data_IF_942821076231
#
_entry.id   IF_942821076231
#
_cell.length_a   1.000
_cell.length_b   1.000
_cell.length_c   1.000
_cell.angle_alpha   90.00
_cell.angle_beta   90.00
_cell.angle_gamma   90.00
#
_symmetry.space_group_name_H-M   'P 1'
#
loop_
_entity.id
_entity.type
_entity.pdbx_description
1 polymer ?
#
# COMPACT_ATOMS: atom_id res chain seq x y z
N UNK A 1 3.25 12.60 -16.30
CA UNK A 1 1.94 13.23 -15.74
C UNK A 1 1.86 12.19 -14.34
N UNK A 2 1.35 13.27 -13.71
CA UNK A 2 0.91 12.61 -12.49
C UNK A 2 -1.04 12.48 -12.16
N UNK A 3 -1.71 11.62 -11.78
CA UNK A 3 -2.64 11.55 -11.60
C UNK A 3 -3.16 11.59 -10.50
N UNK A 4 -4.24 12.53 -9.94
CA UNK A 4 -4.45 12.07 -8.54
C UNK A 4 -5.98 12.20 -8.17
N UNK A 5 -6.35 11.13 -7.36
CA UNK A 5 -7.89 11.02 -7.35
C UNK A 5 -7.95 11.05 -5.69
N UNK A 6 -9.09 11.96 -5.41
CA UNK A 6 -9.95 11.82 -4.28
C UNK A 6 -11.04 10.66 -3.60
N UNK A 7 -10.91 10.57 -2.57
CA UNK A 7 -11.95 9.10 -1.86
C UNK A 7 -12.06 10.11 -0.91
N UNK A 8 -13.20 11.02 -0.48
CA UNK A 8 -13.66 11.64 0.38
C UNK A 8 -12.06 12.78 1.11
N UNK A 9 -11.77 12.79 2.15
CA UNK A 9 -10.27 13.33 2.78
C UNK A 9 -9.49 12.91 2.06
N UNK A 10 -9.00 11.29 2.13
CA UNK A 10 -8.11 10.54 1.56
C UNK A 10 -7.79 10.70 -0.05
N UNK A 11 -6.37 10.40 -0.70
CA UNK A 11 -6.18 10.70 -1.73
C UNK A 11 -4.90 9.32 -2.38
N UNK A 12 -5.14 9.11 -3.71
CA UNK A 12 -4.42 7.96 -4.42
C UNK A 12 -3.86 8.98 -5.20
N UNK A 13 -2.26 9.35 -5.63
CA UNK A 13 -1.70 9.36 -6.44
C UNK A 13 -0.74 8.46 -7.12
N UNK A 14 -0.84 8.22 -8.62
CA UNK A 14 -0.51 7.63 -9.53
C UNK A 14 0.76 8.50 -10.07
N UNK A 15 2.03 7.93 -9.30
CA UNK A 15 2.87 8.73 -10.37
C UNK A 15 3.94 7.22 -11.39
N UNK A 16 3.69 7.75 -12.56
CA UNK A 16 4.31 6.80 -13.37
C UNK A 16 5.79 6.55 -13.72
N UNK A 17 5.96 5.71 -13.82
CA UNK A 17 5.52 4.47 -14.58
C UNK A 17 4.86 3.25 -13.29
N UNK A 18 5.33 3.19 -12.19
CA UNK A 18 5.07 2.54 -11.29
C UNK A 18 4.76 2.36 -10.12
N UNK A 19 4.47 3.99 -9.63
CA UNK A 19 4.75 4.25 -8.33
C UNK A 19 2.87 4.20 -7.83
N UNK A 20 2.46 4.37 -6.84
CA UNK A 20 0.82 5.12 -6.29
C UNK A 20 1.18 5.44 -4.66
N UNK A 21 1.33 6.57 -4.82
CA UNK A 21 1.43 7.14 -3.50
C UNK A 21 -0.57 6.95 -2.98
N UNK A 22 -0.42 6.49 -1.53
CA UNK A 22 -1.42 6.21 -0.74
C UNK A 22 -1.28 7.03 0.03
N UNK A 23 -2.65 8.13 0.53
CA UNK A 23 -2.62 9.31 1.55
C UNK A 23 -3.84 8.89 2.70
N UNK A 24 -4.33 8.20 2.91
CA UNK A 24 -5.37 7.76 4.12
C UNK A 24 -5.71 8.82 5.00
N UNK A 25 -6.85 9.35 5.48
CA UNK A 25 -6.52 11.28 5.99
C UNK A 25 -8.39 10.36 6.85
N UNK A 26 -7.96 11.27 8.20
CA UNK A 26 -9.31 11.26 9.23
C UNK A 26 -9.76 9.20 9.27
N UNK A 27 -10.74 9.20 9.76
CA UNK A 27 -11.17 8.09 10.14
C UNK A 27 -11.71 7.04 8.46
N UNK A 28 -10.87 5.61 8.53
CA UNK A 28 -10.77 5.20 7.46
C UNK A 28 -11.88 4.02 7.61
N UNK A 29 -13.10 4.14 6.50
CA UNK A 29 -13.74 3.41 6.65
C UNK A 29 -14.12 2.64 5.79
N UNK A 30 -15.20 1.26 5.33
CA UNK A 30 -15.01 0.16 4.37
C UNK A 30 -15.62 0.74 2.76
N UNK A 31 -15.87 1.70 2.87
CA UNK A 31 -16.38 1.75 1.59
C UNK A 31 -15.12 2.66 0.69
N UNK A 32 -14.21 3.53 1.21
CA UNK A 32 -13.43 4.49 0.77
C UNK A 32 -12.48 3.57 0.81
N UNK A 33 -11.64 2.21 1.76
CA UNK A 33 -10.62 1.25 1.36
C UNK A 33 -11.23 0.26 0.07
N UNK A 34 -12.37 0.05 -0.22
CA UNK A 34 -12.62 -0.96 -1.09
C UNK A 34 -12.56 0.34 -2.59
N UNK A 35 -12.35 1.04 -2.57
CA UNK A 35 -12.94 2.02 -3.89
C UNK A 35 -11.39 2.39 -4.35
N UNK A 36 -10.44 2.30 -3.23
CA UNK A 36 -9.20 2.82 -3.10
C UNK A 36 -8.37 1.29 -3.71
N UNK A 37 -8.60 0.07 -3.20
CA UNK A 37 -8.16 -1.02 -3.54
C UNK A 37 -8.67 -1.14 -5.03
N UNK A 38 -10.06 -1.32 -5.22
CA UNK A 38 -10.28 -1.69 -6.71
C UNK A 38 -9.59 -0.79 -7.81
N UNK A 39 -9.12 0.48 -7.63
CA UNK A 39 -8.89 1.59 -8.13
C UNK A 39 -7.13 1.23 -8.43
N UNK A 40 -6.85 0.53 -7.19
CA UNK A 40 -5.36 0.37 -7.45
C UNK A 40 -5.13 -1.38 -8.42
N UNK A 41 -6.23 -2.17 -7.80
CA UNK A 41 -6.23 -3.66 -8.20
C UNK A 41 -6.14 -3.24 -10.23
N UNK A 42 -7.39 -1.98 -10.69
CA UNK A 42 -7.67 -2.13 -12.15
C UNK A 42 -6.22 -1.37 -12.25
N UNK A 43 -5.38 -0.42 -11.89
CA UNK A 43 -4.15 -0.05 -12.36
C UNK A 43 -3.39 -0.60 -12.49
N UNK A 44 -3.25 -1.84 -11.72
CA UNK A 44 -1.79 -2.70 -11.62
C UNK A 44 -2.42 -3.80 -12.68
N UNK A 45 -3.26 -4.13 -12.80
CA UNK A 45 -3.53 -5.52 -13.97
C UNK A 45 -2.59 -5.75 -14.99
N UNK A 46 -1.68 -4.54 -15.59
CA UNK A 46 -1.51 -5.26 -16.47
C UNK A 46 0.28 -4.75 -16.60
N UNK A 47 0.87 -4.17 -15.07
CA UNK A 47 2.03 -4.01 -14.79
C UNK A 47 3.01 -5.11 -13.80
N UNK A 48 3.82 -5.37 -14.60
CA UNK A 48 5.03 -6.43 -13.82
C UNK A 48 5.20 -6.41 -12.54
N UNK A 49 5.35 -5.32 -11.91
CA UNK A 49 4.90 -4.88 -10.38
C UNK A 49 4.72 -3.86 -10.31
N UNK A 50 4.52 -2.98 -9.34
CA UNK A 50 3.90 -2.08 -8.03
C UNK A 50 4.64 -1.72 -7.21
N UNK A 51 5.13 -0.16 -6.87
CA UNK A 51 5.23 0.27 -5.44
C UNK A 51 4.28 1.30 -4.91
N UNK A 52 4.03 1.15 -3.76
CA UNK A 52 3.23 1.30 -2.73
C UNK A 52 3.89 2.18 -1.76
N UNK A 53 3.53 3.32 -1.98
CA UNK A 53 4.23 4.30 -0.74
C UNK A 53 2.95 5.13 0.37
N UNK A 54 2.74 4.68 1.47
CA UNK A 54 2.03 4.82 2.33
C UNK A 54 1.63 5.57 3.32
N UNK A 55 1.51 6.77 3.39
CA UNK A 55 1.37 7.98 4.26
C UNK A 55 0.29 7.86 5.28
N UNK A 56 0.29 7.27 6.64
CA UNK A 56 -0.47 7.10 7.58
C UNK A 56 -0.53 8.10 8.92
N UNK A 57 0.33 9.55 8.03
CA UNK A 57 0.13 10.53 9.10
C UNK A 57 -0.84 10.95 10.46
N UNK A 58 -2.23 11.42 9.15
CA UNK A 58 -3.47 11.94 9.67
C UNK A 58 -4.40 10.69 9.53
N UNK A 59 -3.94 9.56 9.86
CA UNK A 59 -4.80 8.87 10.29
C UNK A 59 -5.36 8.23 11.54
N UNK A 60 -6.93 8.34 11.41
CA UNK A 60 -7.41 8.04 13.08
C UNK A 60 -7.82 6.30 12.68
N UNK A 61 -9.11 6.39 13.26
CA UNK A 61 -9.79 4.66 13.67
C UNK A 61 -9.50 4.18 11.96
N UNK A 62 -9.08 3.10 11.91
CA UNK A 62 -9.24 2.10 10.72
C UNK A 62 -10.44 1.30 11.05
N UNK A 63 -11.85 1.04 10.21
CA UNK A 63 -12.68 0.34 10.53
C UNK A 63 -12.60 -0.81 10.51
N UNK A 64 -13.55 -1.86 11.17
CA UNK A 64 -13.48 -3.83 10.56
C UNK A 64 -13.42 -4.09 8.99
N UNK A 65 -14.20 -2.96 8.57
CA UNK A 65 -14.47 -3.22 6.78
C UNK A 65 -13.46 -2.66 6.21
N UNK A 66 -12.83 -1.57 6.79
CA UNK A 66 -11.36 -1.20 5.90
C UNK A 66 -10.44 -2.50 6.04
N UNK A 67 -10.44 -2.67 7.34
CA UNK A 67 -9.11 -3.78 7.13
C UNK A 67 -9.24 -4.98 6.68
N UNK A 68 -10.90 -5.12 6.22
CA UNK A 68 -11.36 -6.22 5.34
C UNK A 68 -11.08 -6.03 4.43
N UNK A 69 -11.17 -5.06 3.62
CA UNK A 69 -11.21 -4.66 2.29
C UNK A 69 -9.40 -4.63 1.68
N UNK A 70 -8.62 -3.62 2.44
CA UNK A 70 -7.18 -3.76 2.71
C UNK A 70 -6.70 -5.16 3.04
N UNK A 71 -6.79 -6.30 2.97
CA UNK A 71 -6.43 -7.47 3.34
C UNK A 71 -7.14 -8.68 2.60
N UNK A 72 -8.19 -8.16 1.90
CA UNK A 72 -8.52 -9.69 1.05
C UNK A 72 -8.46 -9.33 -0.38
N UNK A 73 -7.48 -8.55 -1.08
CA UNK A 73 -7.73 -8.42 -2.06
C UNK A 73 -6.10 -8.31 -2.51
N UNK A 74 -5.39 -8.45 -1.94
CA UNK A 74 -3.64 -8.32 -1.94
C UNK A 74 -3.34 -9.49 -3.10
N UNK A 75 -3.66 -10.72 -3.31
CA UNK A 75 -3.58 -11.58 -4.23
C UNK A 75 -3.73 -11.19 -5.60
N UNK A 76 -4.53 -10.13 -5.81
CA UNK A 76 -4.93 -9.83 -6.93
C UNK A 76 -4.04 -8.65 -7.54
N UNK A 77 -3.34 -8.12 -6.73
CA UNK A 77 -1.77 -7.11 -7.05
C UNK A 77 -0.65 -8.23 -7.51
N UNK A 78 0.03 -7.83 -8.65
CA UNK A 78 1.56 -8.37 -9.17
C UNK A 78 2.29 -8.40 -8.01
N UNK A 79 3.10 -8.54 -8.09
CA UNK A 79 5.00 -8.33 -7.29
C UNK A 79 4.79 -6.61 -6.67
N UNK A 80 5.04 -6.90 -5.56
CA UNK A 80 5.40 -4.78 -5.28
C UNK A 80 6.22 -4.86 -3.93
N UNK A 81 6.63 -3.90 -4.19
CA UNK A 81 7.21 -2.80 -2.35
C UNK A 81 5.81 -2.35 -1.68
N UNK A 82 6.02 -2.03 -0.42
CA UNK A 82 5.06 -1.09 -0.11
C UNK A 82 5.69 -0.67 1.24
N UNK A 83 5.98 0.60 1.11
CA UNK A 83 6.50 1.42 2.23
C UNK A 83 5.62 2.45 3.06
N UNK A 84 5.65 2.42 4.22
CA UNK A 84 4.53 2.84 4.78
C UNK A 84 5.64 3.66 6.28
N UNK A 85 5.15 4.92 6.13
CA UNK A 85 5.12 6.09 7.23
C UNK A 85 4.41 6.67 8.12
N UNK A 86 4.61 7.50 9.10
CA UNK A 86 3.44 7.95 10.00
C UNK A 86 2.81 7.18 10.49
N UNK A 87 1.60 7.49 11.30
CA UNK A 87 0.55 6.82 12.11
C UNK A 87 0.74 6.31 13.25
N UNK A 88 -0.45 6.94 14.32
CA UNK A 88 -0.13 6.82 15.13
C UNK A 88 0.55 5.42 15.98
N UNK A 89 0.89 5.06 17.33
CA UNK A 89 1.45 3.95 17.38
C UNK A 89 0.05 2.82 17.13
N UNK A 90 -1.08 3.15 17.79
CA UNK A 90 -2.32 1.86 17.24
C UNK A 90 -2.38 1.92 16.02
N UNK A 91 -1.95 2.34 14.71
CA UNK A 91 -2.66 2.61 13.74
C UNK A 91 -0.76 2.32 13.09
N UNK A 92 -0.15 2.35 13.84
CA UNK A 92 1.20 1.19 13.63
C UNK A 92 0.90 -0.11 13.92
N UNK A 93 0.71 -0.90 14.67
CA UNK A 93 0.65 -2.16 15.18
C UNK A 93 -0.56 -2.54 14.46
N UNK A 94 -1.65 -1.81 13.83
CA UNK A 94 -2.67 -2.16 13.56
C UNK A 94 -1.72 -2.88 12.00
N UNK A 95 -1.61 -1.82 11.04
CA UNK A 95 -0.96 -1.81 10.08
C UNK A 95 0.04 -3.26 9.79
N UNK A 96 1.08 -3.58 10.75
CA UNK A 96 1.32 -4.76 10.75
C UNK A 96 0.50 -5.76 11.17
N UNK A 97 -0.58 -5.68 11.65
CA UNK A 97 -1.02 -6.98 11.94
C UNK A 97 -2.08 -7.34 10.74
N UNK A 98 -2.48 -6.12 9.90
CA UNK A 98 -3.08 -6.27 8.76
C UNK A 98 -1.86 -7.14 7.84
N UNK A 99 -0.83 -6.82 7.84
CA UNK A 99 0.12 -7.18 6.66
C UNK A 99 0.28 -8.92 7.20
N UNK A 100 0.24 -9.12 8.46
CA UNK A 100 0.41 -10.64 8.61
C UNK A 100 -0.84 -11.17 8.49
N UNK A 101 -1.84 -10.52 8.58
CA UNK A 101 -3.42 -10.90 8.18
C UNK A 101 -3.50 -11.12 6.86
N UNK A 102 -2.86 -10.86 5.73
CA UNK A 102 -2.67 -10.05 4.23
C UNK A 102 -1.62 -11.28 3.94
N UNK A 103 -0.97 -11.54 4.01
CA UNK A 103 0.48 -12.66 4.10
C UNK A 103 0.17 -14.29 4.56
N UNK A 104 -0.67 -14.51 5.76
CA UNK A 104 -1.65 -15.47 5.72
C UNK A 104 -2.74 -15.87 4.88
N UNK A 105 -3.44 -15.48 4.12
CA UNK A 105 -4.07 -15.17 3.22
C UNK A 105 -3.58 -15.32 1.63
N UNK A 106 -2.59 -15.55 1.81
CA UNK A 106 -1.54 -15.94 0.18
C UNK A 106 -1.38 -14.95 -0.39
N UNK A 107 -1.27 -13.33 0.23
CA UNK A 107 -0.61 -12.62 -0.64
C UNK A 107 0.97 -12.01 0.16
N UNK A 108 2.03 -13.30 -0.21
CA UNK A 108 2.91 -13.37 -0.43
C UNK A 108 3.78 -12.67 -0.83
N UNK A 109 3.55 -12.61 -2.12
CA UNK A 109 4.26 -11.49 -3.34
C UNK A 109 4.48 -10.17 -3.07
N UNK A 110 4.91 -9.49 -1.67
CA UNK A 110 5.56 -8.08 -1.48
C UNK A 110 6.33 -8.32 -0.65
N UNK A 111 7.20 -6.91 -0.64
CA UNK A 111 7.69 -6.97 0.80
C UNK A 111 7.04 -5.15 1.30
N UNK A 112 7.45 -5.83 2.40
CA UNK A 112 6.38 -4.17 2.89
C UNK A 112 7.71 -3.99 4.38
N UNK A 113 7.85 -2.44 4.35
CA UNK A 113 8.55 -1.89 5.35
C UNK A 113 7.89 -0.75 5.80
N UNK A 114 8.01 -0.62 7.15
CA UNK A 114 7.44 0.66 8.22
C UNK A 114 8.66 1.45 8.14
N UNK A 115 8.99 2.58 7.37
CA UNK A 115 9.89 3.55 7.40
C UNK A 115 9.92 4.44 8.20
N UNK A 116 10.97 5.18 8.79
CA UNK A 116 11.01 6.58 9.63
C UNK A 116 9.96 7.72 9.33
N UNK A 117 10.47 7.50 8.62
CA UNK A 117 10.19 9.20 7.58
C UNK A 117 9.79 8.69 5.79
N UNK A 118 9.20 10.12 4.97
CA UNK A 118 8.62 10.01 3.75
C UNK A 118 10.11 9.91 2.74
N UNK A 119 11.36 10.55 3.50
CA UNK A 119 12.91 10.41 2.34
C UNK A 119 12.93 8.78 2.02
N UNK A 120 12.95 8.27 3.46
CA UNK A 120 13.46 6.99 4.36
C UNK A 120 12.64 6.29 3.45
N UNK A 121 11.28 5.72 3.33
CA UNK A 121 10.25 5.36 2.86
C UNK A 121 10.52 5.33 1.21
N UNK A 122 11.25 6.54 0.55
CA UNK A 122 11.16 6.84 -0.83
C UNK A 122 12.45 6.15 -1.42
N UNK A 123 13.57 6.18 -0.66
CA UNK A 123 14.88 5.99 -0.77
C UNK A 123 14.55 4.05 -1.16
N UNK A 124 14.01 3.55 -0.09
CA UNK A 124 13.78 2.04 -0.21
C UNK A 124 12.96 1.52 -1.31
N UNK A 125 11.71 2.09 -1.31
CA UNK A 125 11.20 1.75 -2.77
C UNK A 125 11.87 1.83 -3.89
N UNK A 126 12.95 2.90 -3.93
CA UNK A 126 14.07 2.78 -5.41
C UNK A 126 15.22 2.19 -5.46
N UNK A 127 15.67 1.27 -4.04
CA UNK A 127 16.15 0.09 -4.20
C UNK A 127 15.62 -1.03 -4.32
N UNK A 128 13.95 -1.04 -4.26
CA UNK A 128 13.34 -1.96 -4.44
C UNK A 128 12.92 -2.02 -5.70
N UNK A 129 12.27 -0.87 -6.35
CA UNK A 129 12.76 -0.94 -8.15
C UNK A 129 13.41 -1.52 -8.61
N UNK A 130 14.65 -1.15 -8.33
CA UNK A 130 15.77 -1.67 -9.53
C UNK A 130 15.62 -3.06 -9.44
N UNK A 131 15.19 -4.30 -8.19
CA UNK A 131 15.42 -5.42 -7.82
C UNK A 131 13.72 -5.95 -8.62
N UNK A 132 12.71 -5.32 -8.58
CA UNK A 132 11.25 -5.55 -9.60
C UNK A 132 11.94 -5.89 -10.60
N UNK A 133 12.34 -4.78 -11.46
CA UNK A 133 12.46 -4.57 -12.47
C UNK A 133 13.50 -5.19 -13.44
N UNK A 134 14.52 -6.16 -12.70
CA UNK A 134 15.36 -7.31 -12.75
C UNK A 134 14.71 -8.63 -12.29
N UNK A 135 13.23 -8.34 -12.41
CA UNK A 135 12.12 -9.83 -12.19
C UNK A 135 12.64 -10.31 -10.80
N UNK A 136 13.64 -9.99 -9.89
CA UNK A 136 13.59 -10.86 -8.81
C UNK A 136 12.25 -10.55 -7.95
N UNK A 137 11.53 -11.83 -7.57
CA UNK A 137 9.77 -11.62 -6.42
C UNK A 137 10.17 -11.58 -5.31
N UNK A 138 9.51 -10.95 -4.40
CA UNK A 138 9.60 -11.21 -2.95
C UNK A 138 9.11 -12.70 -2.60
N UNK A 139 10.29 -13.11 -2.07
CA UNK A 139 10.59 -14.87 -1.78
C UNK A 139 9.55 -14.81 -0.43
N UNK A 140 8.78 -16.05 -0.46
CA UNK A 140 8.28 -16.56 0.59
C UNK A 140 9.01 -16.26 2.01
N UNK A 141 8.59 -15.67 3.12
CA UNK A 141 9.05 -16.03 4.41
C UNK A 141 9.37 -16.78 4.88
#
# INVERSE_FOLDING_TARGET
>A
MQTRTTYGVSEMIIEPPDTVVIKPRGDFDGAIAAAMMEALVTWARDRPFVLLRMDLTYVGAISPAARHALTSNGHRLPPRALAIHGGSFTVRVLSQMMDRASWLRGSRNRWVWHAPDEATARAWLDEKRKVLAAGVRPAER
#
